data_IF_042575307934
#
_entry.id   IF_042575307934
#
_cell.length_a   1.000
_cell.length_b   1.000
_cell.length_c   1.000
_cell.angle_alpha   90.00
_cell.angle_beta   90.00
_cell.angle_gamma   90.00
#
_symmetry.space_group_name_H-M   'P 1'
#
loop_
_entity.id
_entity.type
_entity.pdbx_description
1 polymer ?
#
# COMPACT_ATOMS: atom_id res chain seq x y z
N UNK A 1 31.96 -5.84 37.47
CA UNK A 1 31.61 -6.72 35.96
C UNK A 1 30.20 -6.46 35.28
N UNK A 2 30.67 -5.44 34.08
CA UNK A 2 29.55 -5.54 33.49
C UNK A 2 29.52 -6.27 32.51
N UNK A 3 27.86 -6.73 32.62
CA UNK A 3 27.95 -7.98 31.27
C UNK A 3 27.06 -7.25 30.30
N UNK A 4 28.23 -7.51 29.25
CA UNK A 4 27.95 -7.06 28.05
C UNK A 4 26.74 -7.76 27.28
N UNK A 5 25.44 -6.96 27.81
CA UNK A 5 24.28 -7.42 27.35
C UNK A 5 24.84 -7.42 25.66
N UNK A 6 24.66 -8.44 24.93
CA UNK A 6 24.18 -9.31 23.60
C UNK A 6 23.83 -8.14 22.83
N UNK A 7 24.37 -8.03 21.80
CA UNK A 7 23.94 -7.09 20.87
C UNK A 7 22.24 -7.71 19.98
N UNK A 8 21.16 -7.83 20.53
CA UNK A 8 20.06 -8.87 19.99
C UNK A 8 20.07 -7.96 18.53
N UNK A 9 20.82 -8.30 17.82
CA UNK A 9 20.62 -7.71 16.34
C UNK A 9 18.87 -7.92 16.32
N UNK A 10 18.01 -6.76 16.10
CA UNK A 10 16.36 -6.62 16.08
C UNK A 10 16.76 -6.13 14.46
N UNK A 11 16.66 -7.05 13.20
CA UNK A 11 16.73 -7.21 12.06
C UNK A 11 15.18 -6.19 11.98
N UNK A 12 14.25 -6.63 12.43
CA UNK A 12 12.66 -6.29 12.28
C UNK A 12 12.32 -5.66 13.96
N UNK A 13 11.70 -4.09 13.62
CA UNK A 13 11.30 -3.48 14.99
C UNK A 13 9.72 -2.93 14.28
N UNK A 14 8.67 -2.92 15.49
CA UNK A 14 7.77 -2.06 15.05
C UNK A 14 8.28 -0.35 16.45
N UNK A 15 8.10 0.41 15.45
CA UNK A 15 8.20 1.91 15.92
C UNK A 15 6.83 2.10 15.94
N UNK A 16 6.57 2.48 17.42
CA UNK A 16 4.99 3.33 17.81
C UNK A 16 5.41 4.02 18.98
N UNK A 17 5.53 5.74 18.59
CA UNK A 17 5.90 6.67 19.41
C UNK A 17 4.84 6.56 20.74
N UNK A 18 3.95 6.40 20.59
CA UNK A 18 3.01 6.53 21.56
C UNK A 18 2.82 5.08 22.34
N UNK A 19 3.42 4.00 22.19
CA UNK A 19 3.22 2.86 22.78
C UNK A 19 4.87 2.28 22.79
N UNK A 20 5.67 2.84 24.59
CA UNK A 20 6.83 2.50 24.56
C UNK A 20 7.23 1.21 24.69
N UNK A 21 6.17 0.53 25.51
CA UNK A 21 6.03 -1.18 24.63
C UNK A 21 6.32 -1.64 24.09
N UNK A 22 6.31 -1.25 22.43
CA UNK A 22 6.44 -1.33 21.16
C UNK A 22 8.06 -2.12 21.42
N UNK A 23 9.08 -1.56 21.71
CA UNK A 23 10.54 -0.83 21.83
C UNK A 23 11.04 -2.30 22.12
N UNK A 24 9.87 -2.86 23.22
CA UNK A 24 10.17 -4.43 23.64
C UNK A 24 10.05 -5.61 22.62
N UNK A 25 9.14 -5.63 21.23
CA UNK A 25 7.93 -6.50 20.59
C UNK A 25 9.95 -6.98 20.30
N UNK A 26 9.48 -8.33 20.26
CA UNK A 26 10.31 -9.29 19.41
C UNK A 26 10.19 -9.88 18.57
N UNK A 27 9.80 -9.14 16.51
CA UNK A 27 9.08 -9.86 15.41
C UNK A 27 9.86 -11.18 15.05
N UNK A 28 8.68 -11.74 14.78
CA UNK A 28 9.45 -13.53 14.73
C UNK A 28 8.83 -13.94 13.08
N UNK A 29 7.45 -13.37 12.81
CA UNK A 29 6.18 -14.31 11.49
C UNK A 29 6.55 -12.26 10.92
N UNK A 30 5.80 -12.14 10.04
CA UNK A 30 5.16 -11.42 8.79
C UNK A 30 4.76 -11.56 7.84
N UNK A 31 3.62 -11.03 7.10
CA UNK A 31 3.16 -11.24 6.29
C UNK A 31 2.53 -10.61 5.82
N UNK A 32 2.73 -10.10 4.38
CA UNK A 32 2.30 -8.40 4.05
C UNK A 32 2.02 -8.27 2.52
N UNK A 33 1.49 -7.35 1.88
CA UNK A 33 1.20 -7.27 0.68
C UNK A 33 1.09 -6.15 0.29
N UNK A 34 1.59 -5.49 -0.72
CA UNK A 34 1.81 -4.10 -1.53
C UNK A 34 1.29 -4.21 -2.88
N UNK A 35 -0.11 -3.66 -3.46
CA UNK A 35 -0.32 -3.59 -4.58
C UNK A 35 -0.60 -2.10 -5.24
N UNK A 36 -0.53 -1.95 -6.20
CA UNK A 36 -1.08 -0.86 -7.01
C UNK A 36 -2.83 -0.30 -7.11
N UNK A 37 -3.08 0.33 -6.69
CA UNK A 37 -4.14 0.88 -6.37
C UNK A 37 -5.34 0.21 -4.75
N UNK A 38 -4.17 -0.58 -4.12
CA UNK A 38 -4.79 -1.12 -2.35
C UNK A 38 -4.28 -0.57 -1.74
N UNK A 39 -4.50 -0.60 -0.07
CA UNK A 39 -3.70 0.22 1.15
C UNK A 39 -2.85 -1.02 0.98
N UNK A 40 -1.42 -0.76 1.64
CA UNK A 40 -0.48 -1.43 2.24
C UNK A 40 -1.06 -1.88 3.05
N UNK A 41 -0.67 -3.49 3.20
CA UNK A 41 -1.05 -4.38 4.45
C UNK A 41 -0.22 -5.47 4.67
N UNK A 42 0.19 -5.48 6.47
CA UNK A 42 1.16 -6.07 6.40
C UNK A 42 0.42 -6.98 8.57
N UNK A 43 0.47 -8.46 8.49
CA UNK A 43 0.21 -8.94 9.40
C UNK A 43 1.77 -9.53 10.51
N UNK A 44 1.83 -8.90 11.56
CA UNK A 44 3.35 -8.93 12.28
C UNK A 44 2.65 -9.98 13.50
N UNK A 45 3.31 -10.95 13.84
CA UNK A 45 3.32 -11.47 15.02
C UNK A 45 4.92 -11.03 15.83
N UNK A 46 4.90 -10.72 17.15
CA UNK A 46 5.98 -10.92 17.89
C UNK A 46 5.63 -11.32 19.31
N UNK A 47 6.82 -11.52 19.63
CA UNK A 47 6.47 -11.65 21.45
C UNK A 47 6.94 -10.81 22.57
N UNK A 48 6.90 -10.51 23.05
CA UNK A 48 6.22 -9.39 24.67
C UNK A 48 6.74 -10.04 25.48
N UNK A 49 7.75 -9.67 26.54
CA UNK A 49 7.39 -9.90 27.99
C UNK A 49 6.51 -9.37 28.90
N UNK A 50 5.85 -8.44 29.36
CA UNK A 50 4.63 -7.78 29.35
C UNK A 50 3.43 -9.16 29.03
N UNK A 51 2.36 -9.52 29.51
CA UNK A 51 1.59 -10.59 29.32
C UNK A 51 -0.04 -9.55 29.14
N UNK A 52 0.06 -8.11 29.28
CA UNK A 52 -1.26 -7.75 29.45
C UNK A 52 -1.24 -6.70 28.28
N UNK A 53 -0.12 -6.42 27.23
CA UNK A 53 -0.60 -5.34 26.50
C UNK A 53 -1.79 -4.94 26.21
N UNK A 54 -1.72 -2.92 26.68
CA UNK A 54 -3.09 -2.54 26.32
C UNK A 54 -3.71 -2.22 24.84
N UNK A 55 -4.91 -3.19 24.54
CA UNK A 55 -5.37 -2.90 23.25
C UNK A 55 -5.33 -1.53 22.58
N UNK A 56 -5.61 -0.57 23.70
CA UNK A 56 -5.95 1.20 23.46
C UNK A 56 -4.63 2.21 23.23
N UNK A 57 -3.55 1.09 23.43
CA UNK A 57 -2.57 2.15 23.37
C UNK A 57 -1.76 1.60 21.79
N UNK A 58 -2.00 0.41 20.79
CA UNK A 58 -2.15 0.41 20.05
C UNK A 58 -2.96 0.73 18.64
N UNK A 59 -4.15 0.08 19.00
CA UNK A 59 -5.06 0.26 18.05
C UNK A 59 -5.57 1.50 17.44
N UNK A 60 -5.67 1.98 16.00
CA UNK A 60 -5.68 2.89 15.67
C UNK A 60 -4.46 3.99 15.90
N UNK A 61 -3.47 3.49 15.92
CA UNK A 61 -2.16 4.76 16.41
C UNK A 61 -1.47 4.13 15.28
N UNK A 62 -1.08 5.05 15.06
CA UNK A 62 0.32 5.28 13.81
C UNK A 62 1.52 4.65 14.15
N UNK A 63 2.03 3.72 13.32
CA UNK A 63 3.30 2.40 13.33
C UNK A 63 4.01 2.39 12.44
N UNK A 64 4.93 2.20 12.30
CA UNK A 64 6.66 1.96 11.33
C UNK A 64 6.44 0.42 11.48
N UNK A 65 6.12 -0.18 10.81
CA UNK A 65 7.31 -1.72 10.51
C UNK A 65 8.82 -1.45 9.68
N UNK A 66 9.87 -1.62 10.77
CA UNK A 66 11.35 -1.33 9.98
C UNK A 66 11.52 -2.31 9.97
N UNK A 67 12.15 -3.01 8.59
CA UNK A 67 13.41 -3.55 8.08
C UNK A 67 15.04 -3.44 8.35
N UNK A 68 15.59 -3.97 9.05
CA UNK A 68 16.96 -3.43 8.97
C UNK A 68 17.78 -4.72 7.99
N UNK A 69 18.23 -4.33 6.60
CA UNK A 69 19.03 -5.83 6.20
C UNK A 69 20.12 -6.08 6.97
N UNK A 70 20.29 -7.29 6.81
CA UNK A 70 21.25 -7.38 7.44
C UNK A 70 22.57 -7.03 6.67
N UNK A 71 23.61 -6.51 7.85
CA UNK A 71 25.13 -5.72 7.70
C UNK A 71 25.99 -6.93 7.31
N UNK A 72 26.70 -7.04 6.38
CA UNK A 72 27.86 -8.29 6.41
C UNK A 72 29.11 -7.08 6.12
N UNK A 73 29.56 -6.54 6.87
CA UNK A 73 30.98 -5.91 6.62
C UNK A 73 32.06 -6.58 5.84
N UNK A 74 31.72 -7.72 5.60
CA UNK A 74 32.96 -8.47 4.67
C UNK A 74 32.45 -8.40 3.18
N UNK A 75 31.14 -7.90 2.74
CA UNK A 75 30.45 -8.27 1.35
C UNK A 75 29.87 -6.75 0.63
N UNK A 76 29.73 -5.29 2.01
CA UNK A 76 28.76 -4.20 2.39
C UNK A 76 29.91 -3.22 3.06
N UNK A 77 30.45 -2.23 2.11
CA UNK A 77 30.75 -1.04 2.64
C UNK A 77 30.25 -0.47 3.71
N UNK A 78 28.93 -0.38 3.93
CA UNK A 78 28.34 0.42 4.77
C UNK A 78 26.92 -0.33 5.00
N UNK A 79 25.95 -0.65 5.61
CA UNK A 79 25.19 -0.74 6.02
C UNK A 79 23.78 -0.37 5.27
N UNK A 80 23.06 -1.06 4.35
CA UNK A 80 21.89 -0.54 3.60
C UNK A 80 20.85 0.38 4.62
N UNK A 81 19.95 1.15 4.49
CA UNK A 81 19.36 1.99 4.68
C UNK A 81 18.28 0.69 5.29
N UNK A 82 17.60 1.62 6.48
CA UNK A 82 16.13 0.98 6.86
C UNK A 82 14.98 0.75 6.12
N UNK A 83 14.31 0.22 5.73
CA UNK A 83 13.12 0.15 4.73
C UNK A 83 12.09 0.36 5.97
N UNK A 84 11.02 1.02 5.75
CA UNK A 84 10.07 1.41 6.75
C UNK A 84 8.57 1.39 5.92
N UNK A 85 7.65 0.80 6.40
CA UNK A 85 6.36 0.32 6.07
C UNK A 85 5.45 1.24 7.02
N UNK A 86 5.18 2.74 6.55
CA UNK A 86 4.46 3.19 7.03
C UNK A 86 2.47 3.14 7.46
N UNK A 87 1.82 3.45 8.68
CA UNK A 87 0.56 2.60 8.61
C UNK A 87 0.02 3.09 9.95
N UNK A 88 -1.62 2.42 10.09
CA UNK A 88 -1.56 2.66 11.35
C UNK A 88 -2.36 1.48 11.64
N UNK A 89 -1.64 0.80 13.14
CA UNK A 89 -2.65 -0.24 13.91
C UNK A 89 -4.23 -0.61 13.85
N UNK A 90 -4.31 -1.63 12.78
CA UNK A 90 -6.17 -1.79 12.82
C UNK A 90 -6.31 -2.93 13.09
N UNK A 91 -6.04 -3.75 13.53
CA UNK A 91 -5.69 -5.28 14.19
C UNK A 91 -4.83 -5.09 15.34
N UNK A 92 -5.19 -6.00 16.68
CA UNK A 92 -4.66 -6.24 18.32
C UNK A 92 -4.81 -7.43 18.36
N UNK A 93 -4.23 -8.27 18.31
CA UNK A 93 -4.55 -9.70 18.98
C UNK A 93 -3.96 -9.87 19.88
N UNK A 94 -3.95 -10.88 21.04
CA UNK A 94 -3.27 -11.52 22.13
C UNK A 94 -3.60 -13.35 21.24
N UNK A 95 -2.36 -13.96 20.70
CA UNK A 95 -2.27 -15.13 20.33
C UNK A 95 -2.16 -16.27 21.29
N UNK A 96 -1.26 -16.27 22.26
CA UNK A 96 -0.53 -16.88 23.29
C UNK A 96 0.19 -16.43 24.39
N UNK A 97 0.30 -17.08 25.21
CA UNK A 97 0.92 -16.75 26.61
C UNK A 97 1.77 -17.71 27.46
N UNK A 98 3.18 -17.84 27.19
CA UNK A 98 3.82 -18.76 28.06
C UNK A 98 4.16 -18.10 29.53
N UNK A 99 5.03 -19.19 30.31
CA UNK A 99 5.15 -17.97 31.35
C UNK A 99 6.57 -16.62 31.22
N UNK A 100 7.17 -17.35 30.40
CA UNK A 100 8.48 -16.07 29.92
C UNK A 100 7.73 -15.21 29.15
N UNK A 101 7.03 -15.41 28.05
CA UNK A 101 6.55 -14.29 27.11
C UNK A 101 5.34 -14.59 26.43
N UNK A 102 4.65 -13.83 25.96
CA UNK A 102 3.12 -13.43 25.40
C UNK A 102 3.65 -12.90 24.45
N UNK A 103 2.91 -13.91 23.35
CA UNK A 103 2.78 -13.17 21.42
C UNK A 103 1.57 -12.90 21.47
N UNK A 104 1.68 -11.78 20.68
CA UNK A 104 1.06 -10.85 19.90
C UNK A 104 0.99 -10.84 18.61
N UNK A 105 -0.08 -10.60 18.21
CA UNK A 105 -0.48 -9.93 16.25
C UNK A 105 -1.06 -8.50 16.20
N UNK A 106 -0.04 -7.55 15.66
CA UNK A 106 -0.69 -6.21 14.76
C UNK A 106 -1.00 -6.51 13.59
N UNK A 107 -2.05 -5.86 13.04
CA UNK A 107 -1.97 -5.91 11.54
C UNK A 107 -1.87 -4.23 10.94
N UNK A 108 -0.83 -3.94 10.45
CA UNK A 108 -0.48 -2.48 10.33
C UNK A 108 -0.89 -2.29 8.94
N UNK A 109 -1.66 -1.63 8.58
CA UNK A 109 -2.23 -1.02 7.36
C UNK A 109 -1.78 0.44 7.33
N UNK A 110 -2.01 0.88 5.33
CA UNK A 110 -2.06 2.09 5.27
C UNK A 110 -3.32 2.87 5.80
N UNK A 111 -3.03 4.16 6.76
CA UNK A 111 -4.14 5.45 6.93
C UNK A 111 -4.77 4.84 5.94
N UNK A 112 -4.87 5.10 4.62
CA UNK A 112 -6.40 5.10 3.52
C UNK A 112 -7.03 3.82 3.91
N UNK A 113 -6.56 2.92 4.57
CA UNK A 113 -7.74 1.44 5.35
C UNK A 113 -8.59 1.90 5.91
N UNK A 114 -8.32 3.22 7.05
CA UNK A 114 -9.46 3.59 7.85
C UNK A 114 -10.73 4.09 7.42
N UNK A 115 -10.75 4.37 5.67
CA UNK A 115 -11.90 5.03 5.15
C UNK A 115 -12.74 3.86 4.74
N UNK A 116 -12.09 2.66 4.94
CA UNK A 116 -13.52 1.56 4.81
C UNK A 116 -14.48 1.24 5.94
N UNK A 117 -14.27 2.43 7.01
CA UNK A 117 -14.90 1.90 8.31
C UNK A 117 -17.01 2.19 8.16
N UNK A 118 -16.84 3.03 7.42
CA UNK A 118 -18.73 3.51 7.22
C UNK A 118 -19.05 4.33 5.92
N UNK A 119 -20.28 3.49 5.20
CA UNK A 119 -20.62 3.51 3.88
C UNK A 119 -21.11 5.31 3.80
N UNK A 120 -21.40 5.86 2.88
CA UNK A 120 -21.59 6.80 2.79
C UNK A 120 -22.66 7.62 1.85
N UNK A 121 -23.56 8.29 1.79
CA UNK A 121 -24.14 8.77 0.50
C UNK A 121 -24.32 10.59 0.63
N UNK A 122 -23.66 10.99 -0.61
CA UNK A 122 -23.41 12.27 -0.52
C UNK A 122 -23.13 12.41 -2.19
N UNK A 123 -23.19 13.80 -2.49
CA UNK A 123 -23.22 13.73 -3.77
C UNK A 123 -21.93 15.15 -4.13
N UNK A 124 -21.04 15.42 -5.33
CA UNK A 124 -20.04 16.33 -5.22
C UNK A 124 -20.87 17.21 -6.56
N UNK A 125 -20.87 18.32 -6.94
CA UNK A 125 -21.20 19.52 -7.93
C UNK A 125 -20.24 20.23 -8.63
N UNK A 126 -19.55 20.12 -9.86
CA UNK A 126 -18.87 20.45 -10.79
C UNK A 126 -17.44 20.63 -10.13
N UNK A 127 -16.93 19.45 -9.93
CA UNK A 127 -15.67 18.45 -9.18
C UNK A 127 -14.93 17.33 -10.83
N UNK A 128 -14.26 17.60 -10.63
CA UNK A 128 -13.15 16.48 -11.52
C UNK A 128 -12.88 15.53 -10.05
N UNK A 129 -12.79 14.15 -10.78
CA UNK A 129 -12.66 12.95 -9.76
C UNK A 129 -11.43 13.05 -9.13
N UNK A 130 -9.99 13.75 -9.23
CA UNK A 130 -9.15 14.08 -8.70
C UNK A 130 -9.48 15.09 -7.45
N UNK A 131 -10.35 15.97 -7.97
CA UNK A 131 -10.86 17.03 -6.88
C UNK A 131 -11.82 16.63 -6.06
N UNK A 132 -12.41 15.35 -6.19
CA UNK A 132 -13.43 14.71 -5.29
C UNK A 132 -12.35 13.85 -4.11
N UNK A 133 -11.72 12.91 -4.99
CA UNK A 133 -10.39 12.25 -4.05
C UNK A 133 -9.44 13.11 -3.20
N UNK A 134 -8.95 14.26 -3.72
CA UNK A 134 -8.80 15.50 -2.89
C UNK A 134 -9.15 16.23 -1.66
N UNK A 135 -10.62 16.44 -2.22
CA UNK A 135 -11.61 16.84 -0.72
C UNK A 135 -11.79 15.65 0.61
N UNK A 136 -12.43 14.75 -0.13
CA UNK A 136 -11.95 13.33 0.64
C UNK A 136 -10.81 13.18 1.60
N UNK A 137 -9.62 12.98 1.05
CA UNK A 137 -8.53 13.04 1.58
C UNK A 137 -8.11 13.83 2.98
N UNK A 138 -8.40 15.45 2.59
CA UNK A 138 -8.67 16.22 3.26
C UNK A 138 -9.47 16.38 4.74
N UNK A 139 -10.90 16.12 4.26
CA UNK A 139 -11.92 15.83 5.32
C UNK A 139 -11.32 14.19 6.27
N UNK A 140 -10.36 13.35 6.01
CA UNK A 140 -9.89 12.53 6.67
C UNK A 140 -8.72 13.14 7.19
N UNK A 141 -8.51 14.58 7.57
CA UNK A 141 -6.70 14.61 8.06
C UNK A 141 -5.68 14.57 7.35
N UNK A 142 -5.71 14.12 6.11
CA UNK A 142 -4.52 14.07 5.25
C UNK A 142 -4.03 15.43 4.98
N UNK A 143 -2.96 15.82 6.09
CA UNK A 143 -2.88 17.29 6.10
C UNK A 143 -0.74 17.56 6.36
N UNK A 144 -0.58 16.01 6.01
CA UNK A 144 0.73 15.98 6.03
C UNK A 144 1.23 15.99 7.62
N UNK A 145 0.61 15.84 8.71
CA UNK A 145 1.01 15.66 10.06
C UNK A 145 0.26 13.90 10.54
N UNK A 146 -1.32 13.56 10.19
CA UNK A 146 -1.38 12.12 10.35
C UNK A 146 -0.97 11.43 8.58
N UNK A 147 -1.06 12.13 7.57
CA UNK A 147 -0.90 11.36 6.20
C UNK A 147 -0.71 12.36 5.43
N UNK A 148 0.46 11.99 4.52
CA UNK A 148 0.38 12.79 2.86
C UNK A 148 -0.39 12.27 2.26
N UNK A 149 -0.58 12.78 0.84
CA UNK A 149 -1.11 12.24 -0.60
C UNK A 149 -0.06 13.19 -1.53
N UNK A 150 -0.29 12.52 -2.74
CA UNK A 150 0.27 13.90 -3.80
C UNK A 150 -0.73 13.05 -5.06
N UNK A 151 -0.64 14.13 -5.96
CA UNK A 151 -1.20 13.86 -7.83
C UNK A 151 0.01 14.40 -8.40
N UNK A 152 0.23 13.25 -9.14
CA UNK A 152 1.23 12.99 -10.08
C UNK A 152 0.73 12.51 -11.33
N UNK A 153 -0.06 13.77 -11.87
CA UNK A 153 -1.43 13.54 -13.42
C UNK A 153 -0.78 14.01 -14.27
N UNK A 154 -0.35 13.52 -15.72
CA UNK A 154 -0.17 14.51 -16.87
C UNK A 154 -1.42 14.70 -17.44
N UNK A 155 -2.85 14.04 -17.33
CA UNK A 155 -4.02 13.92 -17.95
C UNK A 155 -4.91 14.97 -17.09
N UNK A 156 -5.70 15.76 -17.87
CA UNK A 156 -6.13 17.00 -17.26
C UNK A 156 -7.77 16.16 -17.37
N UNK A 157 -8.43 16.02 -16.08
CA UNK A 157 -9.84 15.64 -15.53
C UNK A 157 -10.52 16.59 -16.02
N UNK A 158 -11.89 16.08 -17.01
CA UNK A 158 -12.73 16.99 -16.92
C UNK A 158 -14.05 17.33 -15.44
N UNK A 159 -14.15 18.20 -15.46
CA UNK A 159 -15.52 18.18 -14.01
C UNK A 159 -16.43 18.02 -14.77
N UNK A 160 -17.01 17.19 -13.67
CA UNK A 160 -18.50 16.50 -13.69
C UNK A 160 -19.28 18.10 -12.85
N UNK A 161 -20.80 17.36 -13.68
CA UNK A 161 -21.38 18.44 -13.44
C UNK A 161 -22.26 18.04 -12.06
N UNK A 162 -22.36 16.19 -11.79
CA UNK A 162 -22.66 15.35 -10.92
C UNK A 162 -22.46 14.65 -10.57
N UNK A 163 -21.93 13.81 -9.28
CA UNK A 163 -21.03 12.68 -9.28
C UNK A 163 -21.64 12.34 -7.29
N UNK A 164 -21.75 11.23 -7.35
CA UNK A 164 -22.53 10.08 -6.43
C UNK A 164 -21.80 9.52 -5.84
N UNK A 165 -21.49 9.63 -4.42
CA UNK A 165 -21.27 8.36 -3.58
C UNK A 165 -22.27 7.40 -2.85
N UNK A 166 -22.37 6.18 -3.03
CA UNK A 166 -24.47 6.06 -2.72
C UNK A 166 -23.96 4.62 -2.46
N UNK A 167 -24.73 4.30 -0.78
CA UNK A 167 -23.73 3.63 -0.16
C UNK A 167 -22.55 2.54 -0.13
N UNK A 168 -21.57 3.34 -0.45
CA UNK A 168 -20.46 2.78 -0.22
C UNK A 168 -19.39 3.96 0.65
N UNK A 169 -18.27 3.03 1.04
CA UNK A 169 -17.38 3.54 2.34
C UNK A 169 -16.56 4.69 1.15
N UNK A 170 -15.54 5.46 1.93
CA UNK A 170 -14.70 6.47 1.11
C UNK A 170 -13.44 5.79 0.50
N UNK A 171 -13.19 4.65 0.98
CA UNK A 171 -11.76 4.40 0.36
C UNK A 171 -12.51 3.56 -1.35
N UNK A 172 -13.27 2.43 -0.93
CA UNK A 172 -14.41 2.11 -2.23
C UNK A 172 -14.44 3.22 -3.21
N UNK A 173 -14.74 4.39 -2.73
CA UNK A 173 -15.55 5.42 -3.62
C UNK A 173 -14.13 6.04 -4.46
N UNK A 174 -13.29 5.89 -3.20
CA UNK A 174 -11.89 7.02 -4.20
C UNK A 174 -11.27 5.70 -5.03
N UNK A 175 -11.33 4.51 -4.73
CA UNK A 175 -10.50 3.16 -5.52
C UNK A 175 -11.63 3.38 -6.74
N UNK A 176 -12.70 3.21 -7.35
CA UNK A 176 -13.84 3.04 -8.26
C UNK A 176 -13.40 4.18 -8.94
N UNK A 177 -13.19 5.50 -8.39
CA UNK A 177 -12.83 7.10 -9.05
C UNK A 177 -11.75 6.73 -9.78
N UNK A 178 -10.86 5.90 -9.24
CA UNK A 178 -9.37 6.27 -9.44
C UNK A 178 -9.44 5.14 -10.69
N UNK A 179 -10.11 3.99 -10.78
CA UNK A 179 -9.84 2.57 -11.98
C UNK A 179 -11.12 3.67 -12.93
N UNK A 180 -11.95 3.60 -12.19
CA UNK A 180 -12.68 4.89 -13.37
C UNK A 180 -12.16 5.56 -14.53
N UNK A 181 -11.51 6.19 -13.99
CA UNK A 181 -9.90 7.72 -14.55
C UNK A 181 -8.94 7.10 -15.25
N UNK A 182 -8.46 5.68 -15.04
CA UNK A 182 -7.31 5.37 -14.99
C UNK A 182 -6.38 5.85 -14.49
N UNK A 183 -6.79 6.32 -13.00
CA UNK A 183 -5.50 6.80 -11.93
C UNK A 183 -5.29 5.97 -10.84
N UNK A 184 -4.09 5.27 -10.93
CA UNK A 184 -3.57 4.28 -9.85
C UNK A 184 -2.85 5.01 -8.51
N UNK A 185 -3.13 4.37 -7.73
CA UNK A 185 -2.43 5.03 -6.66
C UNK A 185 -1.93 3.46 -5.46
N UNK A 186 -0.03 4.19 -4.76
CA UNK A 186 0.46 3.40 -3.50
C UNK A 186 0.49 4.08 -2.67
N UNK A 187 0.82 3.65 -1.41
CA UNK A 187 1.52 3.84 -0.45
C UNK A 187 3.07 3.73 -0.32
N UNK A 188 3.14 4.85 0.37
CA UNK A 188 5.04 5.04 0.29
C UNK A 188 5.05 5.43 1.53
N UNK A 189 6.72 5.32 2.18
CA UNK A 189 7.04 5.99 3.14
C UNK A 189 7.29 6.95 2.68
N UNK A 190 6.96 8.22 3.88
CA UNK A 190 6.80 9.40 4.01
C UNK A 190 7.77 10.44 4.98
N UNK A 191 8.19 11.20 5.12
CA UNK A 191 8.98 12.03 5.67
C UNK A 191 8.46 11.68 7.23
N UNK A 192 7.23 12.10 7.59
CA UNK A 192 6.50 12.38 9.12
C UNK A 192 5.74 11.00 9.15
N UNK A 193 4.69 10.61 7.87
CA UNK A 193 3.56 10.14 7.76
C UNK A 193 3.43 9.16 6.37
N UNK A 194 3.24 8.16 5.89
CA UNK A 194 2.94 7.45 5.08
C UNK A 194 2.42 8.85 3.96
N UNK A 195 2.74 8.34 2.34
CA UNK A 195 2.51 9.26 1.31
C UNK A 195 1.62 8.33 0.30
N UNK A 196 0.59 8.65 0.06
CA UNK A 196 -0.33 8.39 -1.08
C UNK A 196 0.23 9.07 -2.13
N UNK A 197 0.50 8.19 -3.14
CA UNK A 197 1.03 8.91 -4.49
C UNK A 197 -0.17 8.19 -5.78
N UNK A 198 -1.00 9.19 -6.30
CA UNK A 198 -1.74 9.28 -7.40
C UNK A 198 -0.76 9.24 -8.10
N UNK A 199 -1.31 8.24 -9.84
CA UNK A 199 -0.75 8.76 -10.81
C UNK A 199 -1.59 8.08 -11.90
N UNK A 200 -0.95 8.24 -13.04
CA UNK A 200 -2.18 8.25 -14.24
C UNK A 200 -1.08 7.60 -15.17
N UNK A 201 0.20 7.68 -15.59
CA UNK A 201 1.22 7.18 -16.59
C UNK A 201 2.19 6.36 -16.12
N UNK A 202 2.95 5.64 -16.71
CA UNK A 202 3.97 5.00 -15.98
C UNK A 202 4.99 5.78 -16.41
N UNK A 203 5.47 7.04 -16.85
CA UNK A 203 6.69 7.59 -16.42
C UNK A 203 6.74 7.91 -15.15
N UNK A 204 5.36 7.96 -14.26
CA UNK A 204 5.12 8.05 -13.14
C UNK A 204 5.78 7.12 -11.92
N UNK A 205 5.97 5.87 -12.76
CA UNK A 205 6.86 4.90 -11.69
C UNK A 205 8.29 5.24 -11.52
N UNK A 206 8.11 4.94 -9.93
CA UNK A 206 9.10 4.82 -9.49
C UNK A 206 10.26 3.97 -9.94
N UNK A 207 11.44 4.21 -11.00
CA UNK A 207 12.88 3.91 -11.60
C UNK A 207 13.68 4.64 -10.81
N UNK A 208 14.64 3.13 -10.03
CA UNK A 208 15.78 3.07 -9.79
C UNK A 208 17.21 2.90 -10.76
N UNK A 209 17.35 3.57 -11.54
CA UNK A 209 18.46 3.19 -12.85
C UNK A 209 19.70 2.37 -11.61
N UNK A 210 20.20 2.48 -10.82
CA UNK A 210 21.49 2.31 -9.88
C UNK A 210 20.95 0.75 -9.13
N UNK A 211 19.61 0.22 -9.35
CA UNK A 211 19.17 -0.77 -8.31
C UNK A 211 19.36 -2.20 -9.70
N UNK A 212 20.25 -2.91 -9.22
CA UNK A 212 20.81 -3.96 -10.33
C UNK A 212 20.98 -5.21 -9.20
N UNK A 213 19.64 -5.88 -9.06
CA UNK A 213 19.58 -7.41 -8.73
C UNK A 213 20.23 -8.68 -9.30
N UNK A 214 20.72 -9.09 -8.53
CA UNK A 214 21.10 -10.65 -9.79
C UNK A 214 20.09 -11.79 -9.58
N UNK A 215 20.22 -12.22 -10.16
CA UNK A 215 18.64 -13.44 -10.46
C UNK A 215 20.12 -14.84 -9.50
N UNK A 216 19.46 -15.76 -8.71
CA UNK A 216 20.36 -16.22 -8.34
C UNK A 216 19.01 -17.47 -7.69
N UNK A 217 18.94 -19.10 -8.55
CA UNK A 217 18.06 -20.07 -8.10
C UNK A 217 18.86 -20.84 -6.92
N UNK A 218 17.91 -21.41 -5.84
CA UNK A 218 18.26 -21.87 -4.73
C UNK A 218 19.09 -23.15 -5.52
N UNK A 219 20.22 -22.85 -4.99
CA UNK A 219 21.44 -24.03 -5.37
C UNK A 219 22.03 -24.51 -3.82
N UNK A 220 21.62 -25.48 -3.35
CA UNK A 220 21.33 -25.64 -2.27
C UNK A 220 22.46 -25.55 -0.82
N UNK A 221 23.80 -25.00 -0.96
CA UNK A 221 24.58 -24.66 -0.73
C UNK A 221 25.13 -23.36 -0.33
N UNK A 222 23.84 -22.63 -0.59
CA UNK A 222 24.20 -20.95 -0.97
C UNK A 222 23.74 -20.22 0.39
N UNK A 223 24.99 -19.49 1.18
CA UNK A 223 24.69 -18.75 1.96
C UNK A 223 25.28 -17.15 0.87
N UNK A 224 25.44 -16.97 -0.17
CA UNK A 224 25.02 -15.49 -0.54
C UNK A 224 24.66 -14.60 0.30
N UNK A 225 25.42 -14.02 1.24
CA UNK A 225 24.33 -12.59 2.20
C UNK A 225 24.05 -11.36 1.31
N UNK A 226 24.08 -11.69 -0.07
CA UNK A 226 23.17 -10.75 -1.00
C UNK A 226 21.75 -10.80 -1.33
N UNK A 227 21.35 -9.58 -1.48
CA UNK A 227 19.84 -9.86 -2.23
C UNK A 227 19.99 -10.17 -2.94
N UNK A 228 18.66 -10.96 -3.30
CA UNK A 228 18.89 -12.05 -5.04
C UNK A 228 17.38 -12.19 -5.49
N UNK A 229 16.88 -12.35 -6.24
CA UNK A 229 15.96 -13.30 -7.12
C UNK A 229 16.30 -14.45 -7.16
N UNK A 230 15.22 -15.11 -6.42
CA UNK A 230 15.46 -16.10 -6.62
C UNK A 230 14.29 -17.43 -7.86
N UNK A 231 13.87 -16.86 -7.83
CA UNK A 231 12.44 -17.32 -9.04
C UNK A 231 11.93 -16.20 -9.54
N UNK A 232 11.81 -16.66 -10.93
CA UNK A 232 11.18 -16.18 -11.95
C UNK A 232 10.38 -16.81 -12.79
N UNK A 233 8.34 -16.20 -12.32
CA UNK A 233 7.86 -17.15 -12.85
C UNK A 233 6.44 -16.26 -14.04
N UNK A 234 6.43 -17.02 -14.99
CA UNK A 234 4.99 -16.58 -15.99
C UNK A 234 4.13 -17.44 -16.23
N UNK A 235 3.04 -16.84 -16.16
CA UNK A 235 1.48 -16.72 -16.12
C UNK A 235 0.74 -15.83 -17.38
N UNK A 236 0.33 -16.56 -18.09
CA UNK A 236 -0.51 -15.99 -19.09
C UNK A 236 -1.72 -16.32 -18.54
N UNK A 237 -3.14 -15.49 -19.64
CA UNK A 237 -4.34 -15.24 -19.47
C UNK A 237 -5.26 -14.85 -20.72
N UNK A 238 -5.58 -15.06 -21.43
CA UNK A 238 -6.37 -14.83 -22.85
C UNK A 238 -7.02 -13.36 -21.81
N UNK A 239 -7.46 -12.18 -22.76
CA UNK A 239 -8.29 -11.13 -22.73
C UNK A 239 -8.61 -10.94 -24.15
N UNK A 240 -9.69 -9.72 -24.12
CA UNK A 240 -10.54 -9.22 -25.07
C UNK A 240 -9.79 -8.58 -25.90
N UNK A 241 -9.98 -8.73 -27.69
CA UNK A 241 -9.77 -8.25 -28.48
C UNK A 241 -10.02 -6.82 -28.81
N UNK A 242 -10.77 -6.44 -27.71
CA UNK A 242 -11.18 -4.64 -28.26
C UNK A 242 -12.61 -4.67 -27.19
N UNK A 243 -12.47 -3.51 -26.09
CA UNK A 243 -13.65 -2.84 -25.58
C UNK A 243 -14.23 -2.08 -26.07
N UNK A 244 -15.83 -1.83 -26.08
CA UNK A 244 -16.66 -1.10 -27.02
C UNK A 244 -17.54 -0.38 -25.76
N UNK A 245 -17.39 0.90 -25.67
CA UNK A 245 -18.38 1.76 -24.95
C UNK A 245 -19.20 2.69 -25.64
N UNK A 246 -20.31 2.64 -25.25
CA UNK A 246 -21.86 3.24 -25.91
C UNK A 246 -22.32 4.23 -24.82
N UNK A 247 -22.52 5.37 -24.69
CA UNK A 247 -23.16 5.93 -24.13
C UNK A 247 -23.90 7.13 -24.78
N UNK A 248 -25.71 7.56 -24.32
CA UNK A 248 -26.17 9.17 -25.08
C UNK A 248 -25.43 10.40 -24.30
N UNK A 249 -25.72 11.22 -24.99
CA UNK A 249 -25.94 12.44 -24.39
C UNK A 249 -27.38 13.15 -24.79
N UNK A 250 -27.45 14.04 -24.17
CA UNK A 250 -28.84 15.15 -24.19
C UNK A 250 -28.84 16.05 -24.93
N UNK A 251 -27.79 16.14 -25.36
CA UNK A 251 -27.30 17.45 -26.37
C UNK A 251 -26.78 16.96 -27.52
N UNK A 252 -27.40 15.47 -27.82
CA UNK A 252 -27.14 14.57 -29.03
C UNK A 252 -28.51 14.19 -29.17
N UNK A 253 -28.68 13.89 -30.31
CA UNK A 253 -29.85 12.87 -30.81
C UNK A 253 -29.63 11.57 -30.49
N UNK A 254 -31.05 10.83 -30.09
CA UNK A 254 -30.95 9.49 -29.70
C UNK A 254 -30.38 8.57 -30.89
N UNK A 255 -29.93 8.82 -32.21
CA UNK A 255 -29.91 8.13 -33.13
C UNK A 255 -28.47 8.32 -33.64
N UNK A 256 -27.80 8.92 -32.75
CA UNK A 256 -26.35 9.35 -32.56
C UNK A 256 -25.64 9.37 -31.55
N UNK A 257 -25.49 7.97 -31.14
CA UNK A 257 -24.81 7.46 -30.18
C UNK A 257 -23.38 7.95 -30.39
N UNK A 258 -22.62 8.20 -28.55
CA UNK A 258 -21.83 8.57 -28.29
C UNK A 258 -20.74 6.80 -28.42
N UNK A 259 -20.40 6.31 -29.52
CA UNK A 259 -19.54 5.00 -29.48
C UNK A 259 -17.60 5.26 -29.32
N UNK A 260 -16.80 4.45 -28.17
CA UNK A 260 -15.74 5.08 -28.24
C UNK A 260 -15.58 3.16 -28.23
N UNK A 261 -14.12 2.79 -29.17
CA UNK A 261 -13.56 1.40 -29.34
C UNK A 261 -12.33 1.45 -28.90
N UNK A 262 -11.54 0.44 -28.17
CA UNK A 262 -10.30 0.71 -28.35
C UNK A 262 -9.85 -0.58 -28.17
N UNK A 263 -8.85 -1.10 -29.23
CA UNK A 263 -8.40 -2.39 -29.55
C UNK A 263 -7.16 -2.36 -28.76
N UNK A 264 -6.86 -3.49 -28.70
CA UNK A 264 -5.60 -4.24 -27.91
C UNK A 264 -5.06 -4.38 -28.51
N UNK A 265 -3.65 -3.80 -29.34
CA UNK A 265 -3.12 -3.89 -30.60
C UNK A 265 -2.19 -5.05 -30.26
N UNK A 266 -1.13 -5.55 -31.11
CA UNK A 266 0.58 -6.13 -31.07
C UNK A 266 0.13 -7.82 -30.43
N UNK A 267 -1.17 -7.94 -29.45
CA UNK A 267 -1.30 -9.66 -28.65
C UNK A 267 -2.24 -10.48 -29.59
N UNK A 268 -1.42 -11.19 -30.34
CA UNK A 268 -2.05 -12.33 -30.76
C UNK A 268 -2.64 -13.19 -30.11
N UNK A 269 -2.92 -13.37 -28.83
CA UNK A 269 -3.39 -14.20 -28.01
C UNK A 269 -4.93 -14.08 -27.50
N UNK A 270 -5.45 -12.79 -27.93
CA UNK A 270 -6.11 -11.91 -27.91
C UNK A 270 -7.70 -13.02 -28.36
N UNK A 271 -8.81 -12.95 -27.75
CA UNK A 271 -10.09 -13.36 -28.32
C UNK A 271 -11.40 -12.23 -27.55
N UNK A 272 -12.10 -12.33 -29.16
CA UNK A 272 -13.55 -11.65 -28.87
C UNK A 272 -13.57 -10.18 -28.48
N UNK A 273 -14.65 -9.94 -28.22
CA UNK A 273 -15.23 -8.87 -28.16
C UNK A 273 -15.85 -7.95 -26.70
N UNK A 274 -15.59 -7.38 -25.95
CA UNK A 274 -15.86 -6.80 -25.04
C UNK A 274 -16.54 -5.36 -24.44
#
# INVERSE_FOLDING_TARGET
MSQKTGSKHRHYRLDMPQASSAGMADIFAFEGGRAIGEPTRYQIQFTHPQPDLSRTDYLNKPAAFVIQPPFNPLTTLKPEPERRVQGVVTGFSRRGSSRDETTYEVVLESRLALLRNVPKCRFFLDRSFPDIIEQILREHGFDRIHGSFEFNLYRTYRKRSFVMQWGEDDLTFITRLCRRCGIWFVCEEGKHCENVRFGDDFTHYRRDPDLSVPYREYSGLESSAAESVDSLEMDATTLPTSYKVRTFSTERPLSEPIEAASQITEDRTTYGEA
#
